data_IF_037859236788
#
_entry.id   IF_037859236788
#
_cell.length_a   1.000
_cell.length_b   1.000
_cell.length_c   1.000
_cell.angle_alpha   90.00
_cell.angle_beta   90.00
_cell.angle_gamma   90.00
#
_symmetry.space_group_name_H-M   'P 1'
#
loop_
_entity.id
_entity.type
_entity.pdbx_description
1 polymer ?
#
# COMPACT_ATOMS: atom_id res chain seq x y z
N UNK A 1 -28.11 1.39 4.38
CA UNK A 1 -26.92 1.18 3.66
C UNK A 1 -26.73 2.82 3.34
N UNK A 2 -25.07 2.93 3.92
CA UNK A 2 -24.97 4.58 3.71
C UNK A 2 -24.08 4.07 2.22
N UNK A 3 -25.09 5.08 1.42
CA UNK A 3 -24.62 5.14 -0.16
C UNK A 3 -23.16 6.06 -0.17
N UNK A 4 -22.55 5.43 -1.03
CA UNK A 4 -20.89 5.88 -0.96
C UNK A 4 -20.76 5.94 -2.37
N UNK A 5 -20.88 7.80 -2.36
CA UNK A 5 -20.52 8.46 -3.71
C UNK A 5 -19.40 9.27 -3.74
N UNK A 6 -18.31 9.35 -2.51
CA UNK A 6 -16.83 10.03 -3.07
C UNK A 6 -15.92 8.83 -1.99
N UNK A 7 -15.15 8.42 -2.87
CA UNK A 7 -14.11 7.64 -2.35
C UNK A 7 -12.67 7.95 -2.10
N UNK A 8 -12.02 7.94 -1.46
CA UNK A 8 -10.45 8.32 -1.04
C UNK A 8 -9.98 6.71 -0.74
N UNK A 9 -9.04 6.53 -2.28
CA UNK A 9 -8.20 5.61 -2.25
C UNK A 9 -7.04 6.23 -1.33
N UNK A 10 -6.34 5.24 -0.27
CA UNK A 10 -5.41 5.78 0.34
C UNK A 10 -4.38 4.31 0.37
N UNK A 11 -3.08 4.10 -0.12
CA UNK A 11 -2.22 2.75 0.26
C UNK A 11 -1.04 3.26 -0.83
N UNK A 12 -0.42 1.73 -0.89
CA UNK A 12 1.19 1.89 -1.46
C UNK A 12 0.90 1.74 -3.06
N UNK A 13 2.37 1.33 -3.88
CA UNK A 13 2.31 1.58 -5.04
C UNK A 13 1.27 0.82 -5.97
N UNK A 14 0.57 -0.19 -5.11
CA UNK A 14 -0.18 -1.16 -6.15
C UNK A 14 -1.81 -0.18 -6.42
N UNK A 15 -2.28 0.23 -5.37
CA UNK A 15 -3.35 0.96 -5.03
C UNK A 15 -2.96 2.43 -6.16
N UNK A 16 -1.83 2.65 -6.00
CA UNK A 16 -1.25 3.62 -6.57
C UNK A 16 -1.14 3.68 -8.53
N UNK A 17 -1.35 2.36 -8.95
CA UNK A 17 -1.35 2.23 -10.07
C UNK A 17 0.03 1.99 -10.66
N UNK A 18 1.06 1.74 -10.19
CA UNK A 18 2.50 1.49 -10.20
C UNK A 18 2.81 0.20 -10.84
N UNK A 19 3.07 0.14 -12.16
CA UNK A 19 3.91 -0.93 -12.38
C UNK A 19 5.36 -1.20 -13.24
N UNK A 20 6.21 -2.00 -13.25
CA UNK A 20 7.16 -2.31 -14.30
C UNK A 20 6.67 -2.39 -16.01
N UNK A 21 7.64 -1.57 -16.30
CA UNK A 21 7.42 -1.52 -18.24
C UNK A 21 8.10 -2.83 -18.41
N UNK A 22 7.64 -3.64 -18.87
CA UNK A 22 7.94 -5.02 -19.34
C UNK A 22 9.20 -4.66 -20.22
N UNK A 23 9.50 -3.78 -21.04
CA UNK A 23 10.68 -3.57 -21.84
C UNK A 23 11.61 -2.36 -21.52
N UNK A 24 11.21 -1.21 -20.44
CA UNK A 24 12.14 -0.56 -20.30
C UNK A 24 12.77 -0.62 -18.57
N UNK A 25 12.05 -1.69 -17.99
CA UNK A 25 12.13 -2.11 -16.63
C UNK A 25 11.98 -1.12 -15.40
N UNK A 26 11.88 0.44 -16.05
CA UNK A 26 11.09 1.54 -15.30
C UNK A 26 9.89 1.26 -14.51
N UNK A 27 9.31 1.99 -13.42
CA UNK A 27 8.28 2.28 -12.78
C UNK A 27 7.50 2.88 -14.06
N UNK A 28 6.34 2.48 -14.29
CA UNK A 28 5.54 3.24 -14.69
C UNK A 28 4.27 3.64 -13.79
N UNK A 29 2.88 4.67 -13.92
CA UNK A 29 2.09 4.71 -13.40
C UNK A 29 1.23 4.72 -14.45
N UNK A 30 0.00 3.47 -14.24
CA UNK A 30 -0.78 3.21 -15.41
C UNK A 30 -2.56 3.11 -14.30
N UNK A 31 -3.08 4.16 -14.64
CA UNK A 31 -4.45 4.53 -13.94
C UNK A 31 -5.94 4.25 -14.69
N UNK A 32 -5.73 3.83 -16.19
CA UNK A 32 -6.54 4.70 -16.90
C UNK A 32 -7.71 3.24 -17.00
N UNK A 33 -7.88 2.14 -16.28
CA UNK A 33 -8.09 0.75 -16.75
C UNK A 33 -9.49 0.97 -14.88
N UNK A 34 -8.67 1.10 -13.87
CA UNK A 34 -9.32 0.80 -12.75
C UNK A 34 -10.15 1.78 -12.11
N UNK A 35 -9.95 3.02 -11.93
CA UNK A 35 -10.81 4.02 -11.20
C UNK A 35 -11.45 4.75 -12.12
N UNK A 36 -11.31 4.65 -13.44
CA UNK A 36 -12.27 4.82 -14.51
C UNK A 36 -13.48 4.26 -14.53
N UNK A 37 -13.21 3.02 -14.61
CA UNK A 37 -14.39 1.80 -14.68
C UNK A 37 -15.02 2.35 -13.58
N UNK A 38 -14.51 2.13 -12.19
CA UNK A 38 -15.71 2.26 -11.19
C UNK A 38 -16.09 3.46 -11.14
N UNK A 39 -15.94 4.43 -11.30
CA UNK A 39 -16.34 6.22 -11.59
C UNK A 39 -17.30 5.71 -12.30
N UNK A 40 -17.59 4.87 -13.48
CA UNK A 40 -18.69 5.26 -14.62
C UNK A 40 -19.73 4.11 -14.04
N UNK A 41 -18.93 2.71 -13.33
CA UNK A 41 -20.19 1.41 -13.49
C UNK A 41 -21.23 2.10 -11.97
N UNK A 42 -20.46 2.70 -11.09
CA UNK A 42 -21.12 2.43 -9.70
C UNK A 42 -21.13 3.90 -9.15
N UNK A 43 -21.31 4.96 -10.28
CA UNK A 43 -21.87 6.44 -9.89
C UNK A 43 -20.96 7.20 -9.08
N UNK A 44 -19.69 6.92 -8.82
CA UNK A 44 -18.76 7.49 -7.67
C UNK A 44 -17.65 8.30 -8.34
N UNK A 45 -16.82 8.80 -7.27
CA UNK A 45 -15.73 9.61 -7.28
C UNK A 45 -14.61 8.72 -6.73
N UNK A 46 -13.58 8.85 -6.90
CA UNK A 46 -12.26 8.23 -6.41
C UNK A 46 -11.28 8.96 -6.56
N UNK A 47 -10.90 9.81 -5.39
CA UNK A 47 -9.55 10.30 -5.15
C UNK A 47 -8.99 9.20 -4.54
N UNK A 48 -7.08 9.20 -5.65
CA UNK A 48 -6.28 8.67 -4.92
C UNK A 48 -5.07 9.19 -4.93
N UNK A 49 -5.43 9.33 -3.33
CA UNK A 49 -4.00 9.75 -2.58
C UNK A 49 -2.99 8.84 -2.03
N UNK A 50 -3.05 7.64 -2.89
CA UNK A 50 -1.93 6.56 -2.38
C UNK A 50 -0.28 6.70 -2.74
N UNK A 51 0.65 6.44 -2.02
CA UNK A 51 1.82 6.90 -2.13
C UNK A 51 3.19 5.67 -2.45
N UNK A 52 4.21 5.79 -3.47
CA UNK A 52 4.92 4.92 -3.43
C UNK A 52 5.40 4.44 -2.07
N UNK A 53 5.77 3.31 -1.90
CA UNK A 53 6.29 3.35 -0.96
C UNK A 53 5.94 2.68 0.43
N UNK A 54 4.12 3.19 0.39
CA UNK A 54 3.80 3.39 1.68
C UNK A 54 3.81 2.40 2.61
N UNK A 55 3.69 2.13 4.08
CA UNK A 55 3.68 1.89 5.28
C UNK A 55 2.28 1.65 5.98
N UNK A 56 1.47 1.21 6.34
CA UNK A 56 0.52 1.71 7.57
C UNK A 56 0.94 2.77 8.48
N UNK A 57 2.31 2.62 8.83
CA UNK A 57 2.59 3.73 9.53
C UNK A 57 2.55 5.12 8.91
N UNK A 58 2.95 5.10 7.53
CA UNK A 58 3.11 6.20 6.89
C UNK A 58 1.54 7.10 6.81
N UNK A 59 0.72 5.72 6.37
CA UNK A 59 -0.54 5.80 6.08
C UNK A 59 -1.48 7.02 6.78
N UNK A 60 -1.32 6.07 7.97
CA UNK A 60 -1.21 7.12 9.33
C UNK A 60 -1.81 8.18 9.02
N UNK A 61 -0.75 8.95 9.38
CA UNK A 61 -0.18 9.85 9.29
C UNK A 61 -0.37 10.53 8.01
N UNK A 62 -0.38 10.38 7.13
CA UNK A 62 -1.42 10.72 5.85
C UNK A 62 -2.59 11.21 6.43
N UNK A 63 -3.44 9.86 6.55
CA UNK A 63 -4.80 10.03 7.17
C UNK A 63 -5.09 10.79 8.12
N UNK A 64 -4.50 11.38 9.27
CA UNK A 64 -4.38 12.52 9.99
C UNK A 64 -3.89 14.01 9.29
N UNK A 65 -3.29 14.14 8.53
CA UNK A 65 -3.07 15.12 7.92
C UNK A 65 -4.72 15.60 7.24
N UNK A 66 -4.94 14.71 6.50
CA UNK A 66 -6.35 15.01 5.87
C UNK A 66 -7.52 15.24 6.24
N UNK A 67 -7.50 14.22 7.67
CA UNK A 67 -8.52 14.54 8.90
C UNK A 67 -8.33 16.02 9.17
N UNK A 68 -6.54 16.46 9.62
CA UNK A 68 -6.82 17.81 10.11
C UNK A 68 -7.31 19.23 9.02
N UNK A 69 -7.63 18.90 7.72
CA UNK A 69 -7.60 19.44 6.66
C UNK A 69 -9.24 19.42 6.62
N UNK A 70 -9.97 18.71 7.17
CA UNK A 70 -11.50 18.62 6.90
C UNK A 70 -11.68 17.71 5.49
N UNK A 71 -10.97 16.30 5.76
CA UNK A 71 -11.70 15.33 4.87
C UNK A 71 -12.82 15.09 4.74
N UNK A 72 -13.33 15.33 3.34
CA UNK A 72 -14.88 15.22 3.14
C UNK A 72 -15.00 14.13 2.01
N UNK A 73 -15.35 12.94 2.61
CA UNK A 73 -15.49 11.39 1.46
C UNK A 73 -16.83 10.68 2.19
N UNK A 74 -17.03 9.85 1.91
CA UNK A 74 -18.31 8.84 2.30
C UNK A 74 -17.40 7.40 2.74
N UNK A 75 -16.33 7.23 2.44
CA UNK A 75 -15.53 6.23 2.45
C UNK A 75 -13.85 6.49 2.30
N UNK A 76 -13.47 5.71 3.01
CA UNK A 76 -11.68 5.29 2.66
C UNK A 76 -11.04 3.88 2.59
N UNK A 77 -10.94 3.64 1.40
CA UNK A 77 -10.28 2.70 0.91
C UNK A 77 -8.78 2.40 1.17
N UNK A 78 -8.04 1.60 1.86
CA UNK A 78 -7.00 1.05 2.63
C UNK A 78 -6.21 -0.11 2.65
N UNK A 79 -5.49 0.09 1.30
CA UNK A 79 -4.44 -1.10 0.60
C UNK A 79 -3.21 -0.66 1.35
N UNK A 80 -2.67 -1.32 2.24
CA UNK A 80 -1.60 -1.34 2.55
C UNK A 80 -1.04 -2.98 3.67
N UNK A 81 0.54 -3.18 2.91
CA UNK A 81 0.56 -4.49 3.90
C UNK A 81 2.24 -4.93 3.06
N UNK A 82 2.10 -4.95 2.12
CA UNK A 82 3.43 -5.08 0.94
C UNK A 82 4.31 -4.40 1.44
N UNK A 83 4.67 -2.77 2.19
CA UNK A 83 5.87 -2.56 1.97
C UNK A 83 6.40 -2.51 3.74
N UNK A 84 4.93 -3.14 4.49
CA UNK A 84 5.29 -3.48 6.09
C UNK A 84 5.40 -4.52 6.50
N UNK A 85 5.30 -6.27 5.50
CA UNK A 85 5.83 -7.02 5.83
C UNK A 85 7.39 -7.33 4.96
N UNK A 86 7.33 -6.15 4.40
CA UNK A 86 8.77 -5.87 3.42
C UNK A 86 10.06 -6.22 4.60
N UNK A 87 11.29 -6.84 3.97
CA UNK A 87 12.70 -6.45 4.87
C UNK A 87 13.98 -5.79 4.05
N UNK A 88 14.71 -5.32 4.53
CA UNK A 88 15.81 -5.19 4.26
C UNK A 88 16.94 -6.25 3.78
N UNK A 89 16.76 -6.61 2.62
CA UNK A 89 16.99 -7.92 1.61
C UNK A 89 19.15 -7.82 1.71
N UNK A 90 19.53 -6.47 2.20
CA UNK A 90 20.69 -6.34 2.14
C UNK A 90 21.08 -6.94 3.42
N UNK A 91 20.54 -6.51 3.98
CA UNK A 91 20.75 -6.64 5.67
C UNK A 91 20.46 -8.46 5.79
N UNK A 92 19.71 -9.03 5.33
CA UNK A 92 19.35 -10.20 5.65
C UNK A 92 20.75 -11.10 4.41
N UNK A 93 21.05 -10.15 3.40
CA UNK A 93 22.00 -11.28 2.46
C UNK A 93 23.19 -11.20 3.51
N UNK A 94 23.91 -9.78 4.43
CA UNK A 94 25.25 -9.39 5.01
C UNK A 94 25.10 -10.43 5.96
N UNK A 95 23.79 -10.80 6.76
CA UNK A 95 23.48 -12.04 7.66
C UNK A 95 22.88 -12.88 7.48
N UNK A 96 22.33 -13.87 6.73
CA UNK A 96 21.13 -14.50 6.83
C UNK A 96 20.72 -15.53 7.99
N UNK A 97 22.36 -15.58 9.23
CA UNK A 97 21.61 -16.50 10.13
C UNK A 97 21.08 -15.91 11.06
N UNK A 98 20.92 -13.99 10.98
CA UNK A 98 20.90 -13.24 11.85
C UNK A 98 18.98 -13.39 12.31
N UNK A 99 18.44 -12.97 12.99
CA UNK A 99 17.03 -12.44 13.28
C UNK A 99 16.51 -11.39 12.56
N UNK A 100 15.73 -11.52 11.44
CA UNK A 100 15.36 -10.48 10.84
C UNK A 100 14.01 -9.76 11.18
N UNK A 101 13.73 -8.85 10.99
CA UNK A 101 12.35 -8.11 11.26
C UNK A 101 11.96 -7.21 10.11
N UNK A 102 10.51 -7.57 9.78
CA UNK A 102 9.81 -6.60 8.87
C UNK A 102 10.10 -5.60 8.95
N UNK A 103 9.72 -4.38 8.07
CA UNK A 103 9.96 -2.82 8.06
C UNK A 103 8.53 -2.60 9.10
N UNK A 104 7.32 -2.71 9.31
CA UNK A 104 7.03 -2.61 10.20
C UNK A 104 6.05 -3.98 11.47
N UNK A 105 6.36 -3.86 11.79
CA UNK A 105 6.19 -5.34 13.16
C UNK A 105 5.14 -5.11 12.91
N UNK A 106 4.36 -6.40 13.15
CA UNK A 106 2.76 -7.04 13.30
C UNK A 106 1.83 -6.06 14.64
N UNK A 107 2.72 -6.22 15.44
CA UNK A 107 2.04 -5.38 16.91
C UNK A 107 1.49 -3.83 16.07
N UNK A 108 2.71 -3.37 15.59
CA UNK A 108 2.25 -1.72 14.97
C UNK A 108 1.82 -1.79 13.79
N UNK A 109 1.88 -2.40 12.79
CA UNK A 109 0.79 -2.89 12.05
C UNK A 109 -0.73 -2.75 12.42
N UNK A 110 -1.25 -3.47 13.06
CA UNK A 110 -1.92 -3.62 13.93
C UNK A 110 -2.39 -2.23 14.48
N UNK A 111 -1.88 -2.16 14.88
CA UNK A 111 -2.32 -0.43 16.38
C UNK A 111 -2.61 0.67 15.22
N UNK A 112 -1.72 0.62 13.70
CA UNK A 112 -1.83 1.87 12.75
C UNK A 112 -3.47 1.46 12.40
N UNK A 113 -3.75 0.09 11.66
CA UNK A 113 -4.94 -0.13 11.35
C UNK A 113 -6.32 0.24 12.17
N UNK A 114 -5.81 -0.14 13.45
CA UNK A 114 -7.02 -0.17 14.38
C UNK A 114 -7.22 1.58 14.86
N UNK A 115 -6.38 2.26 14.51
CA UNK A 115 -6.16 3.84 14.51
C UNK A 115 -7.04 4.49 13.51
N UNK A 116 -6.53 4.02 12.24
CA UNK A 116 -7.24 4.51 11.18
C UNK A 116 -8.73 4.18 11.13
N UNK A 117 -9.34 2.89 11.18
CA UNK A 117 -10.40 2.70 11.09
C UNK A 117 -11.07 3.60 12.59
N UNK A 118 -10.64 3.78 13.44
CA UNK A 118 -11.37 4.51 14.38
C UNK A 118 -11.91 5.24 14.13
N UNK A 119 -10.44 6.76 13.86
CA UNK A 119 -10.48 7.84 13.24
C UNK A 119 -11.95 7.96 12.00
N UNK A 120 -11.67 6.87 11.06
CA UNK A 120 -12.63 7.44 9.91
C UNK A 120 -13.94 6.99 10.72
N UNK A 121 -14.13 5.86 11.48
CA UNK A 121 -15.57 5.82 12.42
C UNK A 121 -15.91 6.97 12.92
N UNK A 122 -15.06 7.31 13.89
CA UNK A 122 -15.35 9.09 14.79
C UNK A 122 -16.28 9.83 13.56
N UNK A 123 -15.88 9.67 12.39
CA UNK A 123 -16.15 11.00 11.14
C UNK A 123 -17.17 10.57 10.69
N UNK A 124 -17.90 9.36 10.89
CA UNK A 124 -19.17 8.66 9.55
C UNK A 124 -18.31 8.63 8.38
N UNK A 125 -17.17 8.08 8.00
CA UNK A 125 -16.75 7.64 7.00
C UNK A 125 -15.99 6.24 7.22
N UNK A 126 -16.80 5.39 5.97
CA UNK A 126 -16.92 3.94 5.95
C UNK A 126 -15.16 3.54 5.56
N UNK A 127 -14.62 3.12 6.73
CA UNK A 127 -13.42 2.17 6.02
C UNK A 127 -13.13 0.45 5.64
N UNK A 128 -12.91 0.94 4.34
CA UNK A 128 -13.04 -0.16 3.68
C UNK A 128 -11.23 -1.06 3.54
N UNK A 129 -11.31 -2.25 3.56
CA UNK A 129 -9.93 -2.67 3.65
C UNK A 129 -9.83 -4.08 2.63
N UNK A 130 -8.83 -3.52 1.47
CA UNK A 130 -8.61 -4.60 0.86
C UNK A 130 -7.59 -5.98 1.63
N UNK A 131 -7.68 -7.08 1.18
CA UNK A 131 -6.32 -8.19 1.21
C UNK A 131 -5.80 -7.74 0.44
N UNK A 132 -4.49 -7.82 0.98
CA UNK A 132 -3.00 -8.05 0.00
C UNK A 132 -3.05 -8.84 -1.14
N UNK A 133 -2.53 -8.16 -2.83
CA UNK A 133 -3.11 -9.07 -3.87
C UNK A 133 -1.87 -10.17 -3.66
N UNK A 134 -2.10 -11.67 -4.26
CA UNK A 134 -1.10 -12.77 -3.98
C UNK A 134 0.48 -12.09 -5.01
N UNK A 135 1.53 -12.84 -4.43
CA UNK A 135 2.99 -12.39 -4.50
C UNK A 135 3.27 -13.59 -5.47
N UNK A 136 4.14 -13.67 -5.98
CA UNK A 136 5.00 -15.09 -6.93
C UNK A 136 5.95 -14.68 -6.19
N UNK A 137 6.49 -15.70 -5.35
CA UNK A 137 7.58 -15.31 -4.65
C UNK A 137 8.82 -15.51 -5.20
N UNK A 138 8.66 -16.43 -6.42
CA UNK A 138 9.91 -16.67 -7.01
C UNK A 138 10.38 -15.79 -7.74
N UNK A 139 9.65 -15.63 -8.60
CA UNK A 139 9.66 -13.95 -9.51
C UNK A 139 9.78 -12.51 -8.61
N UNK A 140 9.35 -12.58 -7.15
CA UNK A 140 9.92 -11.42 -6.18
C UNK A 140 11.20 -11.71 -6.14
N UNK A 141 11.64 -12.71 -5.51
CA UNK A 141 12.82 -13.11 -5.36
C UNK A 141 14.13 -12.94 -6.41
N UNK A 142 13.82 -13.41 -7.73
CA UNK A 142 14.68 -13.10 -8.34
C UNK A 142 14.91 -11.48 -9.24
N UNK A 143 13.91 -11.04 -8.83
CA UNK A 143 13.87 -9.00 -9.04
C UNK A 143 14.74 -8.70 -7.97
N UNK A 144 14.41 -9.24 -6.90
CA UNK A 144 15.21 -8.46 -5.69
C UNK A 144 17.10 -8.78 -5.97
N UNK A 145 16.84 -10.18 -5.97
CA UNK A 145 18.82 -10.74 -6.60
C UNK A 145 18.66 -10.03 -7.62
N UNK A 146 18.49 -9.66 -8.82
CA UNK A 146 19.02 -8.88 -9.76
C UNK A 146 19.03 -7.22 -9.23
N UNK A 147 19.14 -6.64 -7.91
CA UNK A 147 19.36 -5.56 -7.58
C UNK A 147 19.93 -5.60 -6.17
N UNK A 148 20.20 -6.53 -5.80
CA UNK A 148 21.42 -7.15 -4.89
C UNK A 148 23.06 -7.12 -5.94
N UNK A 149 23.74 -6.84 -5.38
CA UNK A 149 25.15 -7.36 -5.61
C UNK A 149 24.68 -8.66 -5.94
N UNK A 150 25.15 -9.14 -6.96
CA UNK A 150 24.97 -10.74 -7.30
C UNK A 150 26.03 -11.79 -6.41
N UNK A 151 26.98 -11.30 -6.24
CA UNK A 151 28.39 -11.60 -5.43
C UNK A 151 27.31 -11.64 -4.04
N UNK A 152 26.37 -11.30 -3.47
CA UNK A 152 26.35 -11.27 -1.81
C UNK A 152 24.47 -12.69 -1.59
N UNK A 153 24.03 -12.70 -2.44
CA UNK A 153 22.71 -13.05 -2.58
C UNK A 153 22.68 -15.34 -3.14
N UNK A 154 23.91 -15.18 -3.49
CA UNK A 154 24.36 -16.54 -4.11
C UNK A 154 24.91 -16.99 -3.17
N UNK A 155 25.32 -16.88 -1.81
CA UNK A 155 26.43 -17.41 -0.87
C UNK A 155 25.22 -17.76 0.46
#
# INVERSE_FOLDING_TARGET
MKHLARIVALGDSILKGIQVDPETKRYVTRNEIGIPALERDFDLTVRNDSHFGASTVKGARLLDRMLERGLACDGVVMDFGGNDCDFKWAEIAAAPAAEHLPAVPLPEFIRSYRSMIGKLRQRDIVPILTTLPPLEPELFFDWWCGRLDQGAVHR
#
